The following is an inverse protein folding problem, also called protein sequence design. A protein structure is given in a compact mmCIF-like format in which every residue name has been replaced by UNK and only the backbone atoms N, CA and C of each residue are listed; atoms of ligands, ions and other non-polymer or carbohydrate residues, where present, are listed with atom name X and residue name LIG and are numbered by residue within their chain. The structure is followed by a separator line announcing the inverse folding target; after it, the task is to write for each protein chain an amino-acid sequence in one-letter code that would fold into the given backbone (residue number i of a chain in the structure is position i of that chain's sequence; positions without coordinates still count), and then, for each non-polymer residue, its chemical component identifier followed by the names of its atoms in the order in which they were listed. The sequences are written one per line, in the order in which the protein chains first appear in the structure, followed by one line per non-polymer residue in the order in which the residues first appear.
data_IF_735438096992
#
_entry.id   IF_735438096992
#
_cell.length_a   1.000
_cell.length_b   1.000
_cell.length_c   1.000
_cell.angle_alpha   90.00
_cell.angle_beta   90.00
_cell.angle_gamma   90.00
#
_symmetry.space_group_name_H-M   'P 1'
#
loop_
_entity.id
_entity.type
_entity.pdbx_description
1 polymer ?
#
# COMPACT_ATOMS: atom_id res chain seq x y z
N UNK A 1 -27.50 1.95 -32.52
CA UNK A 1 -26.32 1.55 -33.01
C UNK A 1 -25.20 1.59 -31.98
N UNK A 2 -25.31 0.24 -31.81
CA UNK A 2 -24.01 0.12 -30.36
C UNK A 2 -22.72 0.65 -30.58
N UNK A 3 -22.70 1.56 -29.41
CA UNK A 3 -20.87 1.22 -29.43
C UNK A 3 -20.84 0.77 -27.87
N UNK A 4 -20.11 -0.45 -27.56
CA UNK A 4 -19.35 -0.83 -26.52
C UNK A 4 -19.05 -0.65 -25.26
N UNK A 5 -19.69 -0.47 -24.71
CA UNK A 5 -19.40 -0.15 -22.80
C UNK A 5 -18.12 -1.85 -22.81
N UNK A 6 -16.78 -1.53 -23.12
CA UNK A 6 -15.73 -1.96 -22.62
C UNK A 6 -15.73 -2.51 -21.33
N UNK A 7 -15.77 -3.45 -20.87
CA UNK A 7 -16.07 -3.78 -19.43
C UNK A 7 -14.85 -4.45 -18.58
N UNK A 8 -14.90 -5.11 -17.47
CA UNK A 8 -13.57 -5.55 -17.00
C UNK A 8 -13.07 -6.43 -17.61
N UNK A 9 -13.54 -7.27 -18.59
CA UNK A 9 -13.48 -8.41 -19.64
C UNK A 9 -12.18 -8.03 -20.23
N UNK A 10 -12.18 -6.85 -20.64
CA UNK A 10 -11.14 -6.55 -21.62
C UNK A 10 -10.37 -5.90 -20.82
N UNK A 11 -9.97 -5.14 -19.84
CA UNK A 11 -8.90 -4.63 -19.04
C UNK A 11 -8.46 -6.28 -18.34
N UNK A 12 -8.89 -7.09 -17.75
CA UNK A 12 -8.50 -8.32 -17.20
C UNK A 12 -7.34 -8.62 -18.55
N UNK A 13 -7.96 -9.10 -19.53
CA UNK A 13 -7.54 -8.96 -20.77
C UNK A 13 -6.07 -8.17 -21.65
N UNK A 14 -6.38 -7.16 -21.10
CA UNK A 14 -5.16 -5.73 -21.51
C UNK A 14 -4.31 -6.46 -20.51
N UNK A 15 -4.69 -6.36 -18.91
CA UNK A 15 -3.64 -6.50 -17.61
C UNK A 15 -3.18 -7.66 -17.83
N UNK A 16 -3.66 -8.90 -18.00
CA UNK A 16 -2.83 -10.31 -18.63
C UNK A 16 -1.78 -10.13 -20.00
N UNK A 17 -2.18 -9.56 -20.82
CA UNK A 17 -1.85 -9.02 -21.98
C UNK A 17 -0.55 -8.24 -22.12
N UNK A 18 -0.15 -7.26 -20.74
CA UNK A 18 0.58 -7.08 -20.09
C UNK A 18 1.46 -7.57 -19.41
N UNK A 19 1.19 -8.62 -18.58
CA UNK A 19 1.87 -8.81 -17.65
C UNK A 19 2.54 -10.47 -18.45
N UNK A 20 2.23 -10.79 -19.35
CA UNK A 20 2.89 -11.53 -20.53
C UNK A 20 4.14 -10.91 -21.39
N UNK A 21 3.63 -9.06 -21.59
CA UNK A 21 4.53 -8.79 -22.51
C UNK A 21 6.10 -8.73 -21.92
N UNK A 22 6.02 -8.44 -19.81
CA UNK A 22 7.12 -8.76 -19.51
C UNK A 22 7.63 -9.15 -19.37
N UNK A 23 6.89 -10.45 -18.79
CA UNK A 23 7.83 -12.03 -18.88
C UNK A 23 8.38 -12.16 -19.54
N UNK A 24 7.79 -11.39 -20.86
CA UNK A 24 8.69 -11.98 -22.17
C UNK A 24 9.66 -10.97 -22.71
N UNK A 25 9.71 -9.60 -22.30
CA UNK A 25 10.79 -9.26 -22.11
C UNK A 25 11.77 -9.17 -21.39
N UNK A 26 11.64 -9.63 -20.10
CA UNK A 26 12.58 -10.28 -19.33
C UNK A 26 13.10 -11.79 -19.67
N UNK A 27 12.60 -12.26 -20.13
CA UNK A 27 12.88 -13.67 -20.94
C UNK A 27 14.05 -13.01 -22.22
N UNK A 28 13.65 -12.04 -22.68
CA UNK A 28 14.42 -11.60 -24.17
C UNK A 28 16.40 -11.01 -23.37
N UNK A 29 15.43 -10.09 -22.51
CA UNK A 29 16.57 -9.67 -21.95
C UNK A 29 17.63 -10.71 -21.16
N UNK A 30 17.42 -11.46 -20.27
CA UNK A 30 17.98 -13.17 -20.12
C UNK A 30 18.43 -13.56 -21.15
N UNK A 31 17.87 -13.87 -22.30
CA UNK A 31 18.78 -14.81 -22.89
C UNK A 31 19.80 -13.64 -24.06
N UNK A 32 19.53 -12.47 -24.02
CA UNK A 32 20.93 -10.99 -24.55
C UNK A 32 22.05 -11.12 -23.49
N UNK A 33 22.23 -11.72 -22.11
CA UNK A 33 23.01 -11.73 -21.66
C UNK A 33 24.07 -12.72 -21.36
N UNK A 34 24.64 -13.86 -22.18
CA UNK A 34 25.11 -15.21 -21.98
C UNK A 34 25.94 -14.81 -23.18
N UNK A 35 26.48 -13.89 -23.92
CA UNK A 35 27.40 -14.00 -24.80
C UNK A 35 28.63 -12.70 -24.77
N UNK A 36 29.29 -12.78 -23.68
CA UNK A 36 30.50 -12.39 -23.78
C UNK A 36 31.95 -12.44 -22.78
N UNK A 37 32.93 -13.22 -23.35
CA UNK A 37 34.07 -13.71 -22.28
C UNK A 37 34.55 -14.91 -22.21
N UNK A 38 34.80 -15.67 -23.69
CA UNK A 38 35.77 -16.58 -23.54
C UNK A 38 36.81 -16.05 -24.82
N UNK A 39 38.20 -15.76 -24.35
CA UNK A 39 39.27 -15.58 -25.25
C UNK A 39 40.50 -15.17 -24.68
N UNK A 40 41.17 -15.67 -24.24
CA UNK A 40 42.80 -15.51 -24.02
C UNK A 40 43.80 -16.99 -23.39
N UNK A 41 44.62 -17.50 -23.92
CA UNK A 41 45.14 -19.20 -24.15
C UNK A 41 46.64 -18.63 -24.10
N UNK A 42 47.50 -19.11 -23.50
CA UNK A 42 48.74 -19.82 -23.51
C UNK A 42 50.24 -19.30 -22.84
N UNK A 43 50.67 -20.21 -21.82
CA UNK A 43 50.76 -21.64 -22.28
C UNK A 43 52.11 -21.65 -20.64
N UNK A 44 51.79 -23.02 -20.21
CA UNK A 44 52.85 -24.15 -20.19
C UNK A 44 54.32 -24.45 -19.80
N UNK A 45 54.75 -25.14 -18.81
CA UNK A 45 54.58 -25.92 -18.33
C UNK A 45 55.69 -26.11 -17.50
N UNK A 46 56.00 -27.24 -16.51
CA UNK A 46 56.70 -28.27 -15.92
C UNK A 46 57.46 -28.02 -14.33
N UNK A 47 56.63 -29.09 -13.60
CA UNK A 47 57.02 -30.04 -12.83
C UNK A 47 58.27 -29.80 -11.48
N UNK A 48 57.74 -30.20 -10.75
CA UNK A 48 58.15 -31.02 -9.56
C UNK A 48 58.99 -30.99 -8.33
N UNK A 49 59.31 -30.98 -7.52
CA UNK A 49 60.18 -31.52 -6.11
C UNK A 49 60.56 -30.98 -4.80
N UNK A 50 60.17 -31.71 -3.77
CA UNK A 50 60.57 -31.38 -2.57
C UNK A 50 61.81 -30.94 -1.75
N UNK A 51 60.97 -30.30 -0.31
CA UNK A 51 61.51 -30.40 0.61
C UNK A 51 62.66 -29.21 1.17
N UNK A 52 62.94 -28.27 2.33
CA UNK A 52 63.45 -28.66 3.12
C UNK A 52 63.36 -27.77 3.99
N UNK A 53 63.24 -28.31 5.54
CA UNK A 53 63.55 -26.97 6.50
C UNK A 53 64.67 -26.35 6.80
N UNK A 54 64.47 -25.00 7.67
CA UNK A 54 65.39 -24.40 7.78
C UNK A 54 65.26 -23.08 9.10
N UNK A 55 64.87 -23.35 10.26
CA UNK A 55 65.44 -22.57 11.32
C UNK A 55 66.52 -21.96 11.23
N UNK A 56 66.58 -20.06 12.09
CA UNK A 56 67.22 -19.86 13.12
C UNK A 56 67.80 -18.31 13.02
N UNK A 57 67.65 -17.84 14.46
CA UNK A 57 67.75 -16.75 14.97
C UNK A 57 68.77 -15.62 14.67
N UNK A 58 68.32 -14.51 14.65
CA UNK A 58 69.68 -13.75 14.87
C UNK A 58 68.97 -12.17 15.36
N UNK A 59 69.39 -11.47 16.15
CA UNK A 59 69.09 -10.43 16.97
C UNK A 59 69.98 -9.09 16.63
N UNK A 60 69.26 -8.10 16.78
CA UNK A 60 70.44 -6.99 17.24
C UNK A 60 69.26 -5.72 16.66
N UNK A 61 68.80 -4.43 17.10
CA UNK A 61 69.13 -3.95 18.65
C UNK A 61 69.04 -2.18 18.84
N UNK A 62 68.05 -1.95 20.01
CA UNK A 62 68.19 -1.10 20.26
C UNK A 62 67.95 0.32 19.44
N UNK A 63 66.32 0.99 19.37
CA UNK A 63 66.61 2.93 19.82
C UNK A 63 64.98 3.13 20.52
N UNK A 64 64.99 3.87 21.49
CA UNK A 64 63.96 4.23 21.90
C UNK A 64 63.28 5.62 20.84
N UNK A 65 61.86 5.79 21.30
CA UNK A 65 61.27 7.40 20.59
C UNK A 65 59.85 7.41 20.84
N UNK A 66 59.20 7.64 21.91
CA UNK A 66 57.90 7.83 21.88
C UNK A 66 57.30 8.59 20.71
N UNK A 67 56.25 8.60 20.25
CA UNK A 67 55.11 9.50 19.88
C UNK A 67 53.99 8.62 19.81
N UNK A 68 53.02 8.72 20.30
CA UNK A 68 51.32 8.20 20.42
C UNK A 68 51.06 8.76 18.82
N UNK A 69 50.30 7.67 18.39
CA UNK A 69 48.79 7.51 17.83
C UNK A 69 48.06 6.69 17.14
N UNK A 70 46.71 6.82 17.14
CA UNK A 70 46.01 5.90 17.72
C UNK A 70 45.37 5.48 16.53
N UNK A 71 45.20 4.07 16.63
CA UNK A 71 44.64 3.41 15.27
C UNK A 71 44.15 2.12 15.46
N UNK A 72 43.05 1.85 16.20
CA UNK A 72 42.51 0.22 16.45
C UNK A 72 41.88 -0.20 14.70
N UNK A 73 42.81 -1.39 14.61
CA UNK A 73 42.00 -2.12 13.39
C UNK A 73 41.12 -2.83 14.27
N UNK A 74 39.98 -2.98 13.87
CA UNK A 74 39.21 -4.24 14.17
C UNK A 74 38.51 -4.75 12.58
N UNK A 75 38.95 -5.71 12.25
CA UNK A 75 38.35 -6.23 11.16
C UNK A 75 36.41 -6.63 12.10
N UNK A 76 35.62 -6.53 11.49
CA UNK A 76 34.59 -7.11 11.82
C UNK A 76 33.69 -7.60 10.09
N UNK A 77 33.65 -8.66 9.53
CA UNK A 77 33.01 -8.95 8.67
C UNK A 77 31.34 -8.84 9.00
N UNK A 78 31.07 -8.13 8.96
CA UNK A 78 29.45 -7.89 9.03
C UNK A 78 28.82 -8.56 7.68
N UNK A 79 28.51 -9.89 8.00
CA UNK A 79 27.47 -10.67 7.65
C UNK A 79 26.00 -10.39 7.67
N UNK A 80 25.65 -9.14 6.64
CA UNK A 80 24.29 -8.95 6.88
C UNK A 80 23.14 -9.24 6.37
N UNK A 81 22.99 -10.57 7.42
CA UNK A 81 21.63 -11.23 6.62
C UNK A 81 20.61 -10.39 7.06
N UNK A 82 20.11 -9.77 5.82
CA UNK A 82 18.65 -9.25 5.59
C UNK A 82 17.83 -10.58 6.98
N UNK A 83 17.65 -10.11 8.27
CA UNK A 83 16.84 -10.20 9.14
C UNK A 83 15.38 -9.58 8.95
N UNK A 84 14.79 -10.26 7.87
CA UNK A 84 13.06 -9.99 8.07
C UNK A 84 12.40 -10.31 8.95
N UNK A 85 12.67 -8.93 10.04
CA UNK A 85 12.01 -8.79 10.95
C UNK A 85 10.63 -9.73 11.01
N UNK A 86 10.21 -11.00 11.70
CA UNK A 86 8.66 -11.64 12.05
C UNK A 86 8.13 -10.50 12.69
N UNK A 87 7.43 -9.45 12.27
CA UNK A 87 6.94 -8.00 12.75
C UNK A 87 5.62 -8.81 13.27
N UNK A 88 5.04 -8.58 14.64
CA UNK A 88 3.75 -9.22 15.05
C UNK A 88 2.98 -8.34 14.25
N UNK A 89 2.18 -9.04 13.69
CA UNK A 89 1.05 -8.38 13.23
C UNK A 89 -0.46 -8.87 13.84
N UNK A 90 -1.85 -8.29 13.58
CA UNK A 90 -3.00 -8.80 13.84
C UNK A 90 -4.08 -8.76 13.11
N UNK A 91 -4.72 -9.31 13.31
CA UNK A 91 -5.99 -9.36 12.18
C UNK A 91 -7.13 -7.65 12.40
N UNK A 92 -6.76 -7.16 11.33
CA UNK A 92 -8.06 -6.27 11.45
C UNK A 92 -9.50 -6.28 11.83
N UNK A 93 -10.35 -5.96 12.32
CA UNK A 93 -11.19 -6.06 13.14
C UNK A 93 -12.02 -5.77 11.88
N UNK A 94 -13.25 -6.93 11.55
CA UNK A 94 -14.08 -6.81 10.77
C UNK A 94 -15.35 -5.60 10.92
N UNK A 95 -15.52 -4.73 10.07
CA UNK A 95 -16.02 -3.69 10.48
C UNK A 95 -17.63 -3.76 9.25
N UNK A 96 -18.66 -2.85 9.29
CA UNK A 96 -19.49 -2.75 8.07
C UNK A 96 -19.15 -1.79 7.36
N UNK A 97 -19.62 -1.94 5.87
CA UNK A 97 -19.68 -1.21 5.08
C UNK A 97 -20.12 -0.56 4.46
N UNK A 98 -20.93 -0.05 6.05
CA UNK A 98 -21.93 1.13 5.59
C UNK A 98 -22.86 1.48 4.66
N UNK A 99 -23.69 2.33 4.25
CA UNK A 99 -24.42 2.54 3.40
C UNK A 99 -24.24 3.13 2.36
N UNK A 100 -22.76 3.40 1.75
CA UNK A 100 -22.46 3.76 0.55
C UNK A 100 -21.16 3.24 0.02
N UNK A 101 -21.32 1.60 -0.06
CA UNK A 101 -19.80 1.02 -0.66
C UNK A 101 -19.70 0.64 -1.90
N UNK A 102 -20.99 0.85 -2.80
CA UNK A 102 -20.85 0.96 -4.40
C UNK A 102 -20.66 -0.21 -5.12
N UNK A 103 -20.90 -1.19 -4.54
CA UNK A 103 -20.14 -2.55 -4.19
C UNK A 103 -21.39 -3.78 -4.91
N UNK A 104 -22.73 -3.14 -5.05
CA UNK A 104 -23.72 -3.96 -5.63
C UNK A 104 -24.25 -4.96 -4.49
N UNK A 105 -24.12 -4.62 -3.52
CA UNK A 105 -24.70 -4.81 -1.96
C UNK A 105 -25.84 -4.24 -1.85
N UNK A 106 -25.75 -2.16 -1.71
CA UNK A 106 -26.49 -1.86 -1.10
C UNK A 106 -27.06 -0.87 -1.81
N UNK A 107 -28.39 -0.74 -1.89
CA UNK A 107 -29.47 0.24 -2.46
C UNK A 107 -29.66 1.58 -1.70
N UNK A 108 -29.74 2.64 -2.72
CA UNK A 108 -30.31 4.06 -2.42
C UNK A 108 -31.20 4.37 -3.34
N UNK A 109 -32.34 5.20 -2.82
CA UNK A 109 -33.29 5.65 -4.02
C UNK A 109 -34.03 4.44 -5.00
N UNK A 110 -33.93 3.16 -4.21
CA UNK A 110 -34.64 2.24 -5.23
C UNK A 110 -33.49 1.80 -6.22
N UNK A 111 -32.00 2.38 -6.34
CA UNK A 111 -31.06 2.11 -7.32
C UNK A 111 -30.28 1.27 -6.73
N UNK A 112 -28.96 0.13 -7.53
CA UNK A 112 -28.01 -0.22 -6.63
C UNK A 112 -27.11 0.01 -7.39
N UNK A 113 -26.15 0.75 -6.97
CA UNK A 113 -24.61 1.17 -7.31
C UNK A 113 -23.97 -0.10 -7.39
N UNK A 114 -22.98 -0.65 -8.39
CA UNK A 114 -22.01 -1.13 -8.48
C UNK A 114 -21.03 -0.53 -9.38
N UNK A 115 -20.08 0.14 -8.98
CA UNK A 115 -18.81 0.66 -9.63
C UNK A 115 -18.32 -0.41 -10.06
N UNK A 116 -17.65 -1.75 -8.76
CA UNK A 116 -16.70 -2.45 -9.34
C UNK A 116 -16.87 -3.19 -10.66
N UNK A 117 -18.08 -3.05 -11.70
CA UNK A 117 -18.20 -3.79 -12.85
C UNK A 117 -17.72 -2.79 -14.04
N UNK A 118 -17.50 -1.52 -13.56
CA UNK A 118 -17.69 -0.53 -14.37
C UNK A 118 -15.68 -0.02 -14.78
N UNK A 119 -15.48 -0.03 -15.92
CA UNK A 119 -14.24 0.18 -16.76
C UNK A 119 -13.66 1.28 -16.05
N UNK A 120 -12.67 1.07 -15.52
CA UNK A 120 -11.91 2.29 -14.84
C UNK A 120 -12.01 2.79 -13.56
N UNK A 121 -12.23 1.42 -12.99
CA UNK A 121 -12.67 1.43 -11.05
C UNK A 121 -11.15 0.92 -11.24
N UNK A 122 -10.67 0.32 -11.69
CA UNK A 122 -9.43 -0.66 -11.39
C UNK A 122 -8.12 0.99 -11.78
N UNK A 123 -7.24 1.97 -10.26
CA UNK A 123 -6.81 2.64 -11.21
C UNK A 123 -6.44 2.99 -9.45
N UNK A 124 -5.48 3.88 -9.80
CA UNK A 124 -4.22 4.41 -8.49
C UNK A 124 -4.78 5.77 -8.27
N UNK A 125 -5.07 6.65 -9.01
CA UNK A 125 -5.49 7.96 -8.75
C UNK A 125 -7.12 7.95 -8.74
N UNK A 126 -7.34 7.83 -7.74
CA UNK A 126 -9.30 7.93 -7.04
C UNK A 126 -9.90 9.16 -7.60
N UNK A 127 -9.10 10.49 -7.37
CA UNK A 127 -9.75 11.84 -7.34
C UNK A 127 -10.58 12.23 -8.65
N UNK A 128 -10.58 11.77 -10.23
CA UNK A 128 -10.95 12.27 -11.16
C UNK A 128 -11.93 11.35 -10.79
N UNK A 129 -13.57 11.27 -11.37
CA UNK A 129 -14.69 10.80 -11.79
C UNK A 129 -14.27 9.62 -12.33
N UNK A 130 -15.01 8.55 -13.30
CA UNK A 130 -14.62 8.05 -14.35
C UNK A 130 -16.14 7.46 -14.86
N UNK A 131 -16.89 7.56 -14.58
CA UNK A 131 -18.39 7.39 -14.91
C UNK A 131 -19.54 8.78 -15.40
N UNK A 132 -19.24 8.72 -16.14
CA UNK A 132 -19.61 10.13 -17.07
C UNK A 132 -19.69 11.37 -16.94
N UNK A 133 -18.85 11.65 -15.93
CA UNK A 133 -18.13 12.65 -15.56
C UNK A 133 -16.75 12.80 -15.50
N UNK A 134 -16.00 13.68 -15.62
CA UNK A 134 -14.52 14.01 -15.06
C UNK A 134 -14.07 14.81 -14.33
N UNK A 135 -14.81 15.39 -13.21
CA UNK A 135 -15.18 15.80 -12.22
C UNK A 135 -13.90 15.27 -11.43
N UNK A 136 -13.03 16.36 -10.55
CA UNK A 136 -12.32 15.92 -9.43
C UNK A 136 -12.16 16.28 -8.70
N UNK A 137 -12.34 15.17 -7.26
CA UNK A 137 -12.34 15.74 -5.95
C UNK A 137 -11.52 16.64 -5.43
N UNK A 138 -11.95 17.99 -4.96
CA UNK A 138 -11.52 18.72 -4.50
C UNK A 138 -11.06 18.39 -2.91
N UNK A 139 -9.45 18.65 -2.06
CA UNK A 139 -9.43 18.45 -1.14
C UNK A 139 -7.53 18.63 -1.21
N UNK A 140 -7.19 18.18 0.10
CA UNK A 140 -5.26 18.05 0.63
C UNK A 140 -5.12 16.73 -0.03
N UNK A 141 -4.23 16.75 -0.83
CA UNK A 141 -3.60 15.44 -1.60
C UNK A 141 -3.06 14.56 -0.49
N UNK A 142 -3.73 13.09 -0.80
CA UNK A 142 -3.08 11.81 0.28
C UNK A 142 -2.57 10.76 -0.79
N UNK A 143 -1.12 10.92 -0.61
CA UNK A 143 -1.12 9.04 -1.00
C UNK A 143 -1.52 7.80 0.04
N UNK A 144 -1.64 7.26 0.03
CA UNK A 144 -1.72 6.40 0.73
C UNK A 144 -1.83 4.95 0.41
N UNK A 145 -0.68 4.35 0.90
CA UNK A 145 -0.11 2.76 0.75
C UNK A 145 -0.51 1.43 1.96
N UNK A 146 -0.92 0.81 1.15
CA UNK A 146 -1.86 -0.30 2.21
C UNK A 146 -1.15 -1.64 1.97
N UNK A 147 -0.28 -2.09 2.59
CA UNK A 147 0.00 -3.82 3.09
C UNK A 147 -1.18 -5.05 3.10
N UNK A 148 -0.95 -5.31 2.51
CA UNK A 148 -1.49 -6.67 3.09
C UNK A 148 -1.01 -7.87 3.51
N UNK A 149 -1.13 -8.40 4.65
CA UNK A 149 -0.44 -9.78 5.32
C UNK A 149 -0.86 -10.45 5.68
N UNK A 150 -1.00 -12.05 5.58
CA UNK A 150 -1.30 -13.01 6.32
C UNK A 150 -1.29 -13.69 7.69
N UNK A 151 -1.74 -13.17 8.79
CA UNK A 151 -1.67 -13.55 10.54
C UNK A 151 -1.39 -14.52 10.90
N UNK A 152 -1.91 -15.60 10.38
CA UNK A 152 -1.82 -16.91 10.33
C UNK A 152 -0.73 -17.51 9.40
N UNK A 153 0.04 -16.93 9.33
CA UNK A 153 1.73 -17.31 7.90
C UNK A 153 2.51 -16.45 8.25
N UNK A 154 2.62 -16.05 9.39
CA UNK A 154 4.04 -14.83 10.06
C UNK A 154 3.97 -13.52 9.40
N UNK A 155 2.68 -13.43 9.20
CA UNK A 155 2.45 -11.70 8.55
C UNK A 155 3.36 -11.54 7.16
N UNK A 156 3.25 -12.90 6.58
CA UNK A 156 3.82 -13.11 4.65
C UNK A 156 2.88 -11.71 4.28
N UNK A 157 3.27 -11.33 3.46
CA UNK A 157 2.47 -10.73 1.93
C UNK A 157 1.53 -11.56 1.67
N UNK A 158 0.48 -10.78 1.14
CA UNK A 158 -0.53 -11.26 0.31
C UNK A 158 -0.16 -10.70 -1.33
N UNK A 159 0.19 -11.85 -2.42
CA UNK A 159 -0.05 -11.20 -3.82
C UNK A 159 -0.81 -11.27 -4.60
N UNK A 160 -1.57 -10.54 -5.28
CA UNK A 160 -2.63 -10.84 -6.25
C UNK A 160 -3.87 -10.53 -5.78
N UNK A 161 -4.44 -10.19 -4.40
CA UNK A 161 -5.68 -9.91 -4.02
C UNK A 161 -6.00 -8.41 -4.32
N UNK A 162 -7.34 -8.17 -4.49
CA UNK A 162 -7.99 -6.96 -4.78
C UNK A 162 -7.95 -5.95 -3.69
N UNK A 163 -7.63 -5.39 -3.72
CA UNK A 163 -8.27 -4.01 -2.71
C UNK A 163 -9.41 -3.35 -3.08
N UNK A 164 -10.33 -2.85 -2.65
CA UNK A 164 -11.37 -1.58 -2.54
C UNK A 164 -11.43 -0.45 -1.85
N UNK A 165 -11.17 0.63 -2.10
CA UNK A 165 -10.83 1.85 -1.19
C UNK A 165 -12.06 2.80 -1.71
N UNK A 166 -12.71 3.55 -0.44
CA UNK A 166 -14.48 4.39 -0.89
C UNK A 166 -14.11 4.93 0.51
N UNK A 167 -14.36 6.28 0.18
CA UNK A 167 -14.56 7.66 1.31
C UNK A 167 -15.29 8.98 0.84
N UNK A 168 -15.30 10.15 1.88
CA UNK A 168 -16.05 10.95 1.15
C UNK A 168 -15.33 11.97 1.37
N UNK A 169 -16.31 13.02 0.29
CA UNK A 169 -15.55 14.18 -0.57
C UNK A 169 -15.15 15.09 0.99
N UNK A 170 -14.39 16.34 0.74
CA UNK A 170 -14.23 17.73 1.67
C UNK A 170 -15.64 18.32 2.52
N UNK A 171 -16.94 17.63 1.73
CA UNK A 171 -18.08 18.09 2.30
C UNK A 171 -18.73 17.24 2.87
N UNK A 172 -18.04 15.89 3.37
CA UNK A 172 -18.63 14.42 3.51
C UNK A 172 -19.26 13.95 2.89
N UNK A 173 -19.78 14.43 1.57
CA UNK A 173 -20.18 13.48 1.07
C UNK A 173 -20.14 12.39 0.17
N UNK A 174 -20.81 11.22 -0.74
CA UNK A 174 -20.20 10.17 -0.81
C UNK A 174 -20.87 10.66 -2.20
N UNK A 175 -19.79 9.92 -3.12
CA UNK A 175 -19.93 9.96 -4.51
C UNK A 175 -20.90 8.33 -5.35
N UNK A 176 -21.68 9.25 -5.74
CA UNK A 176 -23.20 8.22 -6.24
C UNK A 176 -24.72 8.38 -5.39
N UNK A 177 -24.10 8.77 -3.91
CA UNK A 177 -25.29 8.76 -2.82
C UNK A 177 -25.67 9.91 -2.53
N UNK A 178 -24.74 10.59 -2.43
CA UNK A 178 -24.91 12.11 -1.49
C UNK A 178 -25.36 13.28 -2.48
N UNK A 179 -26.70 13.76 -2.15
CA UNK A 179 -27.04 15.03 -2.97
C UNK A 179 -26.11 16.11 -3.30
N UNK A 180 -26.23 16.13 -4.44
CA UNK A 180 -25.45 17.28 -5.25
C UNK A 180 -23.80 16.68 -5.59
N UNK A 181 -23.70 15.21 -5.63
CA UNK A 181 -22.85 14.32 -6.02
C UNK A 181 -23.17 13.15 -6.39
N UNK A 182 -24.25 12.88 -7.21
CA UNK A 182 -25.36 11.63 -7.05
C UNK A 182 -24.58 11.31 -8.32
N UNK A 183 -24.16 12.31 -9.40
CA UNK A 183 -23.83 11.90 -10.89
C UNK A 183 -21.88 12.04 -11.39
N UNK A 184 -21.37 11.69 -9.90
CA UNK A 184 -20.04 11.84 -9.27
C UNK A 184 -19.65 10.23 -9.05
N UNK A 185 -18.28 10.05 -9.27
CA UNK A 185 -17.65 8.75 -8.97
C UNK A 185 -16.21 8.77 -8.35
N UNK A 186 -16.18 9.77 -8.39
CA UNK A 186 -14.35 10.21 -7.99
C UNK A 186 -14.69 9.31 -5.85
N UNK A 187 -13.25 9.01 -5.73
CA UNK A 187 -12.87 8.58 -4.15
C UNK A 187 -13.34 7.42 -4.25
N UNK A 188 -12.95 6.57 -5.28
CA UNK A 188 -13.50 5.02 -5.29
C UNK A 188 -12.30 4.29 -6.02
N UNK A 189 -11.97 3.04 -6.08
CA UNK A 189 -10.98 2.38 -6.58
C UNK A 189 -10.86 1.52 -6.55
N UNK A 190 -10.10 0.58 -6.97
CA UNK A 190 -9.41 -0.72 -6.65
C UNK A 190 -8.01 -0.88 -7.05
N UNK A 191 -7.37 -1.72 -6.60
CA UNK A 191 -6.20 -1.77 -6.88
C UNK A 191 -5.86 -3.71 -6.71
N UNK A 192 -4.69 -3.90 -7.41
CA UNK A 192 -4.07 -5.61 -7.18
C UNK A 192 -3.08 -5.48 -6.62
N UNK A 193 -2.64 -6.29 -5.35
CA UNK A 193 -1.61 -6.64 -4.86
C UNK A 193 -0.44 -7.00 -5.04
N UNK A 194 0.71 -5.93 -5.17
CA UNK A 194 2.07 -6.67 -5.67
C UNK A 194 2.86 -8.24 -5.09
N UNK A 195 4.02 -8.31 -5.51
CA UNK A 195 4.57 -9.19 -4.85
C UNK A 195 5.28 -9.12 -3.12
N UNK A 196 5.00 -7.32 -2.51
CA UNK A 196 5.16 -7.03 -1.48
C UNK A 196 3.64 -7.41 -0.44
N UNK A 197 2.66 -7.53 -2.00
CA UNK A 197 1.47 -6.90 -0.91
C UNK A 197 1.02 -5.89 -0.45
N UNK A 198 1.84 -4.81 -1.38
CA UNK A 198 0.94 -3.22 -1.60
C UNK A 198 0.17 -3.23 -2.43
N UNK A 199 -0.23 -2.06 -2.15
CA UNK A 199 -0.92 -1.12 -2.79
C UNK A 199 -0.71 0.31 -3.08
N UNK A 200 -1.10 1.33 -3.72
CA UNK A 200 -0.73 2.89 -3.77
C UNK A 200 -2.08 3.23 -4.27
N UNK A 201 -2.61 4.23 -3.41
CA UNK A 201 -3.70 5.07 -4.30
C UNK A 201 -3.29 6.59 -3.77
N UNK A 202 -3.71 7.44 -4.89
CA UNK A 202 -3.58 9.27 -4.83
C UNK A 202 -5.27 9.04 -4.52
N UNK A 203 -5.04 10.22 -3.08
CA UNK A 203 -6.72 9.97 -3.08
C UNK A 203 -6.34 11.75 -2.68
N UNK A 204 -7.77 12.27 -1.73
CA UNK A 204 -7.66 13.64 -0.86
C UNK A 204 -7.83 12.67 0.54
N UNK A 205 -7.06 13.77 1.26
CA UNK A 205 -7.73 13.63 2.94
C UNK A 205 -9.15 13.57 3.31
N UNK A 206 -9.87 12.77 4.09
CA UNK A 206 -11.13 12.73 4.10
C UNK A 206 -11.71 13.67 5.08
N UNK A 207 -13.27 13.89 4.76
CA UNK A 207 -13.99 15.08 5.83
C UNK A 207 -14.28 14.18 6.88
N UNK A 208 -15.14 15.12 7.48
CA UNK A 208 -15.60 14.50 9.02
C UNK A 208 -17.31 14.75 9.00
N UNK A 209 -17.65 14.39 8.58
CA UNK A 209 -19.49 13.83 8.31
C UNK A 209 -19.96 13.89 9.96
N UNK A 210 -21.21 14.21 9.93
CA UNK A 210 -21.88 13.91 11.13
C UNK A 210 -22.24 12.50 11.83
N UNK A 211 -21.39 12.55 12.94
CA UNK A 211 -21.93 11.46 14.04
C UNK A 211 -20.81 10.46 13.57
N UNK A 212 -19.75 10.51 12.26
CA UNK A 212 -18.55 9.17 12.30
C UNK A 212 -17.35 10.02 12.48
N UNK A 213 -16.36 9.07 12.70
CA UNK A 213 -14.96 9.74 13.07
C UNK A 213 -14.30 9.99 11.18
N UNK A 214 -13.34 10.42 11.10
CA UNK A 214 -13.27 9.93 9.54
C UNK A 214 -12.48 8.92 9.51
N UNK A 215 -12.75 8.72 8.16
CA UNK A 215 -12.43 6.99 8.17
C UNK A 215 -11.99 6.93 5.91
N UNK A 216 -11.79 6.27 6.17
CA UNK A 216 -11.37 5.48 4.54
C UNK A 216 -11.71 4.01 4.70
N UNK A 217 -12.99 3.39 3.97
CA UNK A 217 -13.59 2.08 4.05
C UNK A 217 -12.90 1.12 3.33
N UNK A 218 -12.73 0.14 3.66
CA UNK A 218 -11.90 -1.02 2.05
C UNK A 218 -12.41 -2.16 2.36
N UNK A 219 -12.30 -2.96 1.67
CA UNK A 219 -13.14 -4.45 0.62
C UNK A 219 -12.01 -5.33 0.40
N UNK A 220 -11.22 -5.93 1.27
CA UNK A 220 -10.53 -7.37 0.96
C UNK A 220 -10.87 -8.19 -0.41
N UNK A 221 -10.32 -8.67 -0.94
CA UNK A 221 -10.97 -10.03 -1.91
C UNK A 221 -9.55 -10.52 -2.19
N UNK A 222 -9.67 -12.37 -1.68
CA UNK A 222 -8.28 -13.07 -1.74
C UNK A 222 -8.05 -13.21 -3.06
N UNK A 223 -9.42 -13.68 -3.49
CA UNK A 223 -9.28 -14.49 -4.91
C UNK A 223 -9.00 -13.15 -5.98
N UNK A 224 -8.89 -12.20 -5.98
CA UNK A 224 -8.52 -11.19 -6.68
C UNK A 224 -9.42 -10.48 -7.14
N UNK A 225 -9.68 -10.12 -8.48
CA UNK A 225 -10.71 -8.83 -9.22
C UNK A 225 -11.69 -9.39 -9.85
N UNK A 226 -11.69 -11.07 -10.00
CA UNK A 226 -12.84 -11.78 -10.22
C UNK A 226 -14.05 -12.02 -9.25
N UNK A 227 -13.22 -12.35 -8.01
CA UNK A 227 -14.20 -11.59 -6.82
C UNK A 227 -14.75 -10.71 -6.32
N UNK A 228 -13.82 -9.59 -6.81
CA UNK A 228 -14.37 -7.94 -6.62
C UNK A 228 -15.01 -8.09 -7.38
N UNK A 229 -15.90 -8.59 -7.77
CA UNK A 229 -17.39 -7.99 -9.50
C UNK A 229 -18.08 -7.81 -8.29
N UNK A 230 -18.80 -8.14 -6.86
CA UNK A 230 -19.67 -7.92 -6.23
C UNK A 230 -18.73 -7.27 -4.62
N UNK A 231 -19.52 -6.86 -3.73
CA UNK A 231 -19.11 -6.67 -2.41
C UNK A 231 -19.48 -8.08 -1.51
N UNK A 232 -20.48 -9.11 -2.28
CA UNK A 232 -20.69 -9.97 -1.53
C UNK A 232 -19.77 -10.98 -0.98
N UNK A 233 -18.72 -10.58 -1.77
CA UNK A 233 -17.31 -11.90 -1.73
C UNK A 233 -16.20 -11.85 -1.24
N UNK A 234 -16.42 -10.15 -0.42
CA UNK A 234 -15.03 -10.06 0.51
C UNK A 234 -14.65 -10.73 1.58
N UNK A 235 -13.58 -10.66 1.64
CA UNK A 235 -13.21 -11.52 2.62
C UNK A 235 -12.73 -10.88 3.81
N UNK A 236 -12.41 -9.90 3.82
CA UNK A 236 -12.63 -8.51 5.12
C UNK A 236 -13.40 -7.67 4.16
N UNK A 237 -13.83 -6.83 5.63
CA UNK A 237 -14.83 -5.67 5.23
C UNK A 237 -14.24 -4.90 6.48
N UNK A 238 -13.81 -3.92 5.84
CA UNK A 238 -13.18 -3.01 7.48
C UNK A 238 -12.74 -1.19 7.22
N UNK A 239 -12.49 -0.31 7.63
CA UNK A 239 -12.33 0.98 7.70
C UNK A 239 -10.95 1.16 8.52
N UNK A 240 -10.42 2.22 8.35
CA UNK A 240 -9.38 3.21 8.53
C UNK A 240 -9.96 4.06 9.22
N UNK A 241 -9.41 4.55 10.53
CA UNK A 241 -9.59 5.43 11.16
C UNK A 241 -8.63 6.75 11.05
N UNK A 242 -9.06 7.67 10.77
CA UNK A 242 -7.81 8.91 9.82
C UNK A 242 -7.18 9.35 11.41
N UNK A 243 -6.05 9.91 11.27
CA UNK A 243 -5.26 10.18 12.97
C UNK A 243 -5.86 11.12 13.54
N UNK A 244 -5.92 11.52 14.90
CA UNK A 244 -6.92 12.56 15.51
C UNK A 244 -5.76 13.76 15.33
N UNK A 245 -4.16 13.71 15.71
CA UNK A 245 -3.51 14.67 15.15
C UNK A 245 -3.78 14.92 13.51
N UNK A 246 -4.08 14.33 12.51
CA UNK A 246 -4.10 15.17 11.27
C UNK A 246 -5.30 15.69 11.05
N UNK A 247 -6.47 14.64 11.48
CA UNK A 247 -7.68 15.53 11.38
C UNK A 247 -7.70 16.93 12.28
N UNK A 248 -7.00 17.06 13.23
CA UNK A 248 -7.06 18.45 13.73
C UNK A 248 -6.51 19.55 12.54
N UNK A 249 -5.31 18.89 12.25
CA UNK A 249 -4.65 19.80 11.60
C UNK A 249 -5.07 20.15 10.04
N UNK A 250 -5.37 19.49 9.52
CA UNK A 250 -6.38 19.35 8.34
C UNK A 250 -7.61 20.26 8.65
N UNK A 251 -8.34 20.12 9.15
CA UNK A 251 -9.51 21.01 9.58
C UNK A 251 -9.75 21.87 9.67
N UNK A 252 -8.83 22.44 10.47
CA UNK A 252 -8.25 23.83 11.03
C UNK A 252 -7.47 24.44 10.07
N UNK A 253 -6.74 23.92 9.34
CA UNK A 253 -5.53 24.59 8.28
C UNK A 253 -5.62 24.69 7.04
N UNK A 254 -6.74 24.02 6.51
CA UNK A 254 -7.36 24.22 4.98
C UNK A 254 -9.07 24.39 4.68
N UNK A 255 -9.22 25.80 4.72
CA UNK A 255 -11.01 26.15 4.24
C UNK A 255 -12.12 25.40 3.71
N UNK A 256 -11.80 24.27 2.60
CA UNK A 256 -12.33 23.70 1.98
C UNK A 256 -13.02 22.77 3.21
N UNK A 257 -12.40 22.29 4.38
CA UNK A 257 -12.90 21.10 5.38
C UNK A 257 -13.69 22.16 6.30
N UNK A 258 -13.71 23.17 6.34
CA UNK A 258 -14.44 24.16 7.80
C UNK A 258 -16.07 23.22 8.13
N UNK A 259 -16.62 22.73 7.48
CA UNK A 259 -17.50 21.91 7.53
C UNK A 259 -17.63 20.46 8.27
N UNK A 260 -16.11 20.08 8.21
CA UNK A 260 -15.70 19.02 9.40
C UNK A 260 -15.87 19.29 10.57
N UNK A 261 -15.39 21.06 11.61
CA UNK A 261 -14.60 21.08 12.22
C UNK A 261 -15.87 20.87 13.26
N UNK A 262 -17.12 21.18 13.09
CA UNK A 262 -18.35 20.83 14.21
C UNK A 262 -18.30 19.97 14.17
N UNK A 263 -18.26 18.71 13.31
CA UNK A 263 -18.67 17.61 13.42
C UNK A 263 -17.63 16.49 14.43
N UNK A 264 -16.47 17.23 14.10
CA UNK A 264 -15.03 16.68 14.56
C UNK A 264 -15.11 16.83 16.33
N UNK A 265 -15.33 17.90 16.56
CA UNK A 265 -15.37 18.71 17.68
C UNK A 265 -16.08 17.96 19.04
N UNK A 266 -17.50 17.54 18.18
CA UNK A 266 -18.96 16.26 19.03
C UNK A 266 -18.42 15.06 18.84
N UNK A 267 -17.21 14.44 18.70
CA UNK A 267 -16.13 12.91 18.38
C UNK A 267 -15.67 12.92 18.66
N UNK A 268 -15.16 11.16 19.67
CA UNK A 268 -14.14 11.02 20.00
C UNK A 268 -13.87 9.12 19.25
N UNK A 269 -12.99 8.65 18.73
CA UNK A 269 -12.97 7.15 18.26
C UNK A 269 -13.82 6.24 19.89
N UNK A 270 -13.77 6.45 21.20
CA UNK A 270 -14.75 6.00 21.87
C UNK A 270 -16.15 6.18 21.47
N UNK A 271 -16.56 7.29 21.35
CA UNK A 271 -17.68 7.25 20.68
C UNK A 271 -18.78 6.97 19.34
N UNK A 272 -17.77 6.81 18.25
CA UNK A 272 -18.09 6.49 17.17
C UNK A 272 -18.83 5.06 17.17
N UNK A 273 -19.47 4.55 16.35
CA UNK A 273 -20.35 3.04 16.75
C UNK A 273 -19.27 1.99 16.05
N UNK A 274 -18.27 2.34 15.20
CA UNK A 274 -17.51 1.14 14.72
C UNK A 274 -15.92 1.28 15.19
N UNK A 275 -15.69 2.81 15.53
CA UNK A 275 -14.64 1.93 16.67
C UNK A 275 -14.51 2.26 17.91
N UNK A 276 -15.66 2.35 18.14
CA UNK A 276 -15.59 2.78 19.98
C UNK A 276 -15.94 1.44 21.01
N UNK A 277 -16.06 -0.12 20.09
CA UNK A 277 -16.04 -0.94 20.83
C UNK A 277 -14.50 -2.27 20.45
N UNK A 278 -13.62 -1.46 19.77
CA UNK A 278 -12.34 -2.07 18.99
C UNK A 278 -11.33 -1.62 20.76
N UNK A 279 -10.29 -2.67 20.56
CA UNK A 279 -9.46 -2.70 21.41
C UNK A 279 -8.41 -1.78 20.96
N UNK A 280 -7.53 -1.15 22.32
CA UNK A 280 -6.32 0.02 21.77
C UNK A 280 -5.56 -0.64 20.70
N UNK A 281 -5.63 -2.13 20.34
CA UNK A 281 -4.67 -2.38 19.86
C UNK A 281 -5.57 -2.58 18.10
N UNK A 282 -6.86 -2.90 18.44
CA UNK A 282 -7.70 -3.17 16.90
C UNK A 282 -7.36 -1.59 16.74
N UNK A 283 -7.90 -0.47 17.49
CA UNK A 283 -7.64 0.87 16.94
C UNK A 283 -6.33 1.27 16.26
N UNK A 284 -5.30 0.95 16.94
CA UNK A 284 -3.62 1.07 16.45
C UNK A 284 -3.47 0.69 15.45
N UNK A 285 -4.04 -0.79 15.13
CA UNK A 285 -4.01 -1.23 14.02
C UNK A 285 -4.86 -0.95 12.48
N UNK A 286 -6.34 -0.49 12.78
CA UNK A 286 -6.62 0.68 11.84
C UNK A 286 -6.09 1.81 11.66
N UNK A 287 -5.45 2.60 12.28
CA UNK A 287 -5.00 3.70 12.14
C UNK A 287 -4.10 3.89 11.46
N UNK A 288 -3.59 4.51 10.49
CA UNK A 288 -2.75 4.56 9.31
C UNK A 288 -1.61 5.55 9.80
N UNK A 289 -0.41 5.41 10.24
CA UNK A 289 1.11 6.18 10.55
C UNK A 289 0.80 7.41 9.12
N UNK A 290 0.61 8.37 9.45
CA UNK A 290 0.57 9.77 8.51
C UNK A 290 1.71 10.45 8.59
N UNK A 291 2.03 11.33 7.52
CA UNK A 291 3.10 11.96 7.48
C UNK A 291 3.21 13.42 6.59
N UNK A 292 3.77 14.28 6.08
CA UNK A 292 3.61 15.27 5.67
C UNK A 292 3.06 16.90 5.89
N UNK A 293 2.23 17.16 5.20
CA UNK A 293 1.82 18.56 5.38
C UNK A 293 0.65 19.20 4.40
N UNK A 294 -0.01 20.04 5.17
CA UNK A 294 -1.27 20.89 4.77
C UNK A 294 -0.97 21.32 2.68
N UNK A 295 0.25 21.89 2.58
CA UNK A 295 0.95 22.25 1.51
C UNK A 295 1.53 21.09 0.61
N UNK A 296 2.33 20.08 1.22
CA UNK A 296 2.88 19.36 0.44
C UNK A 296 1.81 18.14 -0.11
N UNK A 297 0.92 17.85 0.71
CA UNK A 297 0.20 16.82 0.75
C UNK A 297 0.35 15.78 2.08
N UNK A 298 -0.39 14.36 1.67
CA UNK A 298 0.22 13.87 3.18
C UNK A 298 0.73 12.44 2.80
N UNK A 299 1.55 11.60 2.67
CA UNK A 299 1.84 10.01 2.56
C UNK A 299 0.98 9.39 4.06
N UNK A 300 -0.09 8.01 3.74
CA UNK A 300 -0.13 7.87 4.54
C UNK A 300 0.41 6.13 4.51
N UNK A 301 0.45 5.17 5.35
CA UNK A 301 0.61 3.83 5.42
C UNK A 301 0.20 3.06 6.74
N UNK A 302 -0.69 1.89 5.87
CA UNK A 302 -1.13 1.18 6.87
C UNK A 302 -0.70 -0.44 6.48
N UNK A 303 -0.41 -1.53 7.94
CA UNK A 303 -0.51 -2.45 7.21
C UNK A 303 -1.97 -3.01 7.43
N UNK A 304 -2.64 -3.92 6.82
CA UNK A 304 -3.90 -4.98 7.09
C UNK A 304 -3.43 -6.46 6.76
N UNK A 305 -4.13 -6.87 8.29
CA UNK A 305 -3.84 -8.35 8.68
C UNK A 305 -4.86 -9.02 8.47
N UNK A 306 -4.82 -9.93 7.95
CA UNK A 306 -6.33 -10.88 7.71
C UNK A 306 -5.73 -12.48 7.86
N UNK A 307 -6.67 -13.01 8.53
CA UNK A 307 -6.73 -14.56 8.73
C UNK A 307 -7.15 -15.22 7.73
N UNK A 308 -6.43 -15.66 6.75
CA UNK A 308 -6.24 -16.51 5.65
C UNK A 308 -6.45 -17.93 5.67
#
# INVERSE_FOLDING_TARGET
MDEHGKGLGEDLERIAGQMLARRRALAFLASAGTSALLAACGGEDATASTSSSGSTSGSSSSSSGSTTDSSTDSSSSDDTASSSGSGSCIADPSETNGPYPADGTNSSGGSTSNVLTNSGVIRSDIRPSFIGSTTVAQGIELTLELQLVDVNNGCAAIEGAAIYIWHCDVDGKYSLYSSGVTTESYLRGVQVTDSEGKVTFTSIYPACYSGRWPHIHFEIFLDGLTSASTGRTADLISQLAMPAATNTEVYTGDSRYTSSISNYNGLSLSSDNVFGDNTSAQVAQMTPSVSGSLTAGYSATALIGIAG
#
